data_IF_443877075708
#
_entry.id   IF_443877075708
#
_cell.length_a   1.000
_cell.length_b   1.000
_cell.length_c   1.000
_cell.angle_alpha   90.00
_cell.angle_beta   90.00
_cell.angle_gamma   90.00
#
_symmetry.space_group_name_H-M   'P 1'
#
loop_
_entity.id
_entity.type
_entity.pdbx_description
1 polymer ?
#
# COMPACT_ATOMS: atom_id res chain seq x y z
N UNK A 1 26.86 -1.90 -23.12
CA UNK A 1 26.31 -0.51 -22.71
C UNK A 1 25.69 -1.04 -21.48
N UNK A 2 26.68 0.13 -20.66
CA UNK A 2 26.43 0.27 -19.31
C UNK A 2 24.86 1.15 -19.09
N UNK A 3 24.11 0.54 -18.34
CA UNK A 3 22.71 0.55 -17.70
C UNK A 3 22.85 1.79 -16.77
N UNK A 4 22.91 3.13 -17.29
CA UNK A 4 22.50 4.24 -16.49
C UNK A 4 21.63 3.88 -15.43
N UNK A 5 21.79 3.70 -13.92
CA UNK A 5 21.03 3.34 -12.61
C UNK A 5 20.14 4.23 -12.72
N UNK A 6 18.96 3.97 -12.59
CA UNK A 6 17.69 5.04 -12.63
C UNK A 6 17.55 5.46 -11.01
N UNK A 7 17.03 6.49 -10.87
CA UNK A 7 16.57 7.23 -9.64
C UNK A 7 16.60 5.84 -8.15
N UNK A 8 16.04 5.12 -9.13
CA UNK A 8 15.87 3.62 -7.54
C UNK A 8 17.58 3.13 -7.63
N UNK A 9 18.09 3.18 -7.82
CA UNK A 9 19.06 2.81 -7.02
C UNK A 9 20.06 3.79 -5.97
N UNK A 10 19.43 4.92 -5.88
CA UNK A 10 20.09 5.89 -4.74
C UNK A 10 19.36 6.22 -3.94
N UNK A 11 18.08 5.57 -3.51
CA UNK A 11 17.27 6.21 -2.49
C UNK A 11 18.15 4.83 -1.43
N UNK A 12 18.11 5.25 -0.22
CA UNK A 12 18.27 4.12 0.83
C UNK A 12 17.15 3.55 1.49
N UNK A 13 17.59 2.30 1.17
CA UNK A 13 16.40 1.41 1.35
C UNK A 13 15.41 1.63 2.75
N UNK A 14 16.12 1.75 4.03
CA UNK A 14 15.44 2.73 5.01
C UNK A 14 14.50 3.62 4.28
N UNK A 15 14.74 4.41 3.81
CA UNK A 15 13.83 5.46 2.94
C UNK A 15 12.89 5.16 2.40
N UNK A 16 12.61 4.15 1.94
CA UNK A 16 11.77 2.66 1.19
C UNK A 16 10.68 2.67 1.78
N UNK A 17 11.37 1.64 3.54
CA UNK A 17 10.54 1.39 4.38
C UNK A 17 9.76 2.40 5.04
N UNK A 18 10.30 3.71 5.35
CA UNK A 18 9.78 4.52 5.90
C UNK A 18 8.33 5.36 5.15
N UNK A 19 8.73 5.23 3.54
CA UNK A 19 7.50 5.50 2.74
C UNK A 19 6.34 4.24 2.51
N UNK A 20 7.09 3.38 2.86
CA UNK A 20 6.14 1.81 2.56
C UNK A 20 5.27 2.21 4.37
N UNK A 21 5.62 2.20 5.11
CA UNK A 21 5.04 2.74 6.46
C UNK A 21 4.23 4.00 6.86
N UNK A 22 4.30 4.94 5.63
CA UNK A 22 3.51 6.35 5.92
C UNK A 22 2.59 5.90 4.44
N UNK A 23 2.79 5.41 3.67
CA UNK A 23 1.76 4.50 2.95
C UNK A 23 0.89 3.83 3.05
N UNK A 24 0.95 3.06 5.10
CA UNK A 24 0.83 1.97 5.31
C UNK A 24 -1.00 2.60 6.26
N UNK A 25 -2.08 1.30 5.74
CA UNK A 25 -3.09 2.24 6.80
C UNK A 25 -2.68 2.22 8.55
N UNK A 26 -2.08 1.32 9.05
CA UNK A 26 -1.31 1.67 10.35
C UNK A 26 -1.26 3.19 10.45
N UNK A 27 -0.68 3.65 9.62
CA UNK A 27 -0.04 5.43 9.81
C UNK A 27 -1.56 6.12 9.33
N UNK A 28 -2.07 5.66 8.73
CA UNK A 28 -3.16 6.41 8.36
C UNK A 28 -4.29 6.72 9.78
N UNK A 29 -4.19 5.18 9.92
CA UNK A 29 -5.17 5.44 11.47
C UNK A 29 -4.93 5.75 12.93
N UNK A 30 -3.69 5.96 12.68
CA UNK A 30 -2.57 6.83 13.80
C UNK A 30 -2.65 5.95 14.81
N UNK A 31 -2.15 4.79 14.61
CA UNK A 31 -1.93 3.20 15.20
C UNK A 31 -0.39 3.37 15.51
N UNK A 32 0.83 3.84 14.31
CA UNK A 32 1.92 4.11 14.89
C UNK A 32 1.87 5.80 14.70
N UNK A 33 3.21 6.45 15.67
CA UNK A 33 3.18 7.50 15.27
C UNK A 33 4.81 8.11 15.10
N UNK A 34 4.82 9.66 14.28
CA UNK A 34 5.93 9.58 13.94
C UNK A 34 7.45 9.61 14.70
N UNK A 35 7.11 9.60 16.12
CA UNK A 35 8.40 9.58 16.90
C UNK A 35 8.46 8.56 16.84
N UNK A 36 7.93 7.16 16.34
CA UNK A 36 8.30 5.80 16.38
C UNK A 36 9.16 5.27 15.29
N UNK A 37 9.03 6.34 14.30
CA UNK A 37 9.77 5.63 13.12
C UNK A 37 10.52 6.70 12.29
N UNK A 38 10.65 7.79 13.01
CA UNK A 38 11.51 8.87 11.91
C UNK A 38 13.16 9.01 12.44
N UNK A 39 13.64 8.44 13.73
CA UNK A 39 14.84 8.37 14.31
C UNK A 39 15.51 7.17 13.45
N UNK A 40 16.50 7.57 12.68
CA UNK A 40 17.73 7.11 11.93
C UNK A 40 17.79 5.30 12.64
N UNK A 41 17.53 5.57 14.04
CA UNK A 41 18.25 4.31 14.63
C UNK A 41 17.30 3.66 14.73
N UNK A 42 15.20 3.76 14.30
CA UNK A 42 14.58 2.61 14.50
C UNK A 42 14.62 2.11 13.47
N UNK A 43 14.65 0.37 13.66
CA UNK A 43 14.71 -0.85 12.99
C UNK A 43 12.79 -0.98 12.49
N UNK A 44 12.31 -0.58 11.22
CA UNK A 44 11.16 -0.57 10.72
C UNK A 44 10.98 -1.60 10.35
N UNK A 45 11.51 -2.36 10.24
CA UNK A 45 11.19 -4.13 9.85
C UNK A 45 10.68 -4.88 11.20
N UNK A 46 11.49 -4.50 12.45
CA UNK A 46 10.87 -4.87 13.60
C UNK A 46 9.92 -4.57 13.93
N UNK A 47 10.14 -3.31 14.60
CA UNK A 47 8.32 -2.22 14.53
C UNK A 47 7.68 -3.43 13.99
N UNK A 48 7.61 -3.16 12.64
CA UNK A 48 6.76 -3.61 11.54
C UNK A 48 6.06 -5.01 11.98
N UNK A 49 7.45 -5.88 12.26
CA UNK A 49 6.93 -7.56 12.42
C UNK A 49 6.03 -7.38 14.14
N UNK A 50 6.82 -6.75 14.70
CA UNK A 50 6.17 -6.70 16.45
C UNK A 50 4.67 -6.46 16.11
N UNK A 51 4.31 -5.15 15.56
CA UNK A 51 3.15 -4.93 15.53
C UNK A 51 1.96 -5.69 14.83
N UNK A 52 2.57 -6.64 14.09
CA UNK A 52 2.32 -7.82 12.89
C UNK A 52 2.06 -8.80 14.53
N UNK A 53 2.97 -9.67 15.43
CA UNK A 53 2.65 -10.55 15.97
C UNK A 53 1.42 -9.81 17.23
N UNK A 54 1.46 -8.93 17.74
CA UNK A 54 0.35 -7.95 18.81
C UNK A 54 -0.91 -8.51 18.06
N UNK A 55 -1.04 -8.26 16.76
CA UNK A 55 -2.41 -7.76 16.22
C UNK A 55 -2.76 -9.42 16.08
N UNK A 56 -2.17 -10.00 15.42
CA UNK A 56 -2.13 -11.77 15.28
C UNK A 56 -2.43 -12.00 16.50
N UNK A 57 -2.20 -12.19 17.66
CA UNK A 57 -2.47 -12.70 18.92
C UNK A 57 -3.41 -12.18 19.32
N UNK A 58 -4.22 -11.02 19.35
CA UNK A 58 -5.23 -9.99 19.63
C UNK A 58 -6.24 -10.60 18.39
N UNK A 59 -6.38 -10.78 17.49
CA UNK A 59 -7.02 -11.80 16.86
C UNK A 59 -7.29 -12.65 16.67
N UNK A 60 -6.05 -13.87 17.39
CA UNK A 60 -6.49 -14.96 17.80
C UNK A 60 -7.18 -15.51 18.74
N UNK A 61 -6.76 -14.09 20.00
CA UNK A 61 -8.04 -14.21 21.38
C UNK A 61 -9.28 -13.48 21.10
N UNK A 62 -9.62 -12.55 20.28
CA UNK A 62 -10.88 -12.03 19.91
C UNK A 62 -11.87 -13.43 19.24
N UNK A 63 -10.78 -13.97 18.14
CA UNK A 63 -11.71 -14.48 16.96
C UNK A 63 -11.06 -14.16 15.84
N UNK A 64 -10.80 -15.06 15.13
CA UNK A 64 -10.54 -15.80 13.67
C UNK A 64 -11.56 -15.48 12.37
N UNK A 65 -11.49 -14.69 12.14
CA UNK A 65 -12.17 -14.52 10.52
C UNK A 65 -13.14 -16.23 10.12
N UNK A 66 -13.69 -16.38 10.19
CA UNK A 66 -14.37 -17.63 9.28
C UNK A 66 -15.66 -17.67 7.82
N UNK A 67 -15.79 -18.61 7.33
CA UNK A 67 -15.89 -18.15 6.05
C UNK A 67 -16.86 -19.56 5.99
N UNK A 68 -17.80 -19.41 4.94
CA UNK A 68 -18.44 -20.83 4.82
C UNK A 68 -17.88 -21.18 3.23
N UNK A 69 -17.09 -22.55 3.00
CA UNK A 69 -17.18 -23.54 2.54
C UNK A 69 -17.67 -24.54 1.59
N UNK A 70 -17.96 -24.42 0.55
CA UNK A 70 -18.68 -25.75 0.02
C UNK A 70 -17.39 -27.21 -0.17
N UNK A 71 -18.01 -28.18 0.67
CA UNK A 71 -17.24 -29.29 1.16
C UNK A 71 -18.46 -30.33 0.72
N UNK A 72 -17.74 -31.29 -0.06
CA UNK A 72 -18.86 -32.84 -0.57
C UNK A 72 -17.89 -34.14 0.39
N UNK A 73 -18.89 -34.55 0.95
CA UNK A 73 -18.54 -36.19 1.42
C UNK A 73 -19.44 -37.15 1.28
N UNK A 74 -18.96 -38.28 1.66
CA UNK A 74 -19.73 -39.64 1.83
C UNK A 74 -20.11 -39.81 3.16
N UNK A 75 -21.14 -39.21 3.53
CA UNK A 75 -21.31 -39.40 5.04
C UNK A 75 -22.65 -40.60 5.63
N UNK A 76 -23.04 -40.65 6.38
CA UNK A 76 -23.81 -41.93 6.90
C UNK A 76 -25.04 -40.53 7.58
N UNK A 77 -24.99 -39.59 7.54
CA UNK A 77 -26.55 -38.83 7.47
C UNK A 77 -26.51 -37.73 6.94
N UNK A 78 -27.84 -37.69 6.03
CA UNK A 78 -27.95 -36.30 5.00
C UNK A 78 -27.49 -34.84 5.95
N UNK A 79 -26.71 -34.08 5.31
CA UNK A 79 -26.22 -32.81 5.53
C UNK A 79 -26.40 -31.65 4.10
N UNK A 80 -27.20 -31.13 4.01
CA UNK A 80 -27.11 -29.89 2.68
C UNK A 80 -27.81 -31.10 2.01
N UNK A 81 -27.20 -30.83 0.43
CA UNK A 81 -27.86 -31.24 -0.88
C UNK A 81 -26.92 -32.34 -1.16
N UNK A 82 -28.27 -33.28 -1.49
CA UNK A 82 -27.36 -34.93 -1.74
C UNK A 82 -27.36 -34.75 -3.26
N UNK A 83 -26.18 -35.36 -3.73
CA UNK A 83 -25.58 -35.80 -4.81
C UNK A 83 -26.06 -37.06 -5.44
N UNK A 84 -27.07 -36.98 -5.85
CA UNK A 84 -27.94 -38.56 -5.85
C UNK A 84 -26.84 -39.36 -7.14
N UNK A 85 -26.58 -38.53 -8.20
CA UNK A 85 -25.81 -39.34 -9.09
C UNK A 85 -24.60 -39.96 -8.21
N UNK A 86 -23.63 -39.34 -7.58
CA UNK A 86 -22.63 -39.59 -6.78
C UNK A 86 -22.97 -41.26 -5.91
N UNK A 87 -24.01 -40.59 -5.77
CA UNK A 87 -24.60 -42.00 -4.83
C UNK A 87 -24.57 -43.26 -5.02
N UNK A 88 -25.71 -42.74 -6.42
CA UNK A 88 -26.38 -43.90 -6.98
C UNK A 88 -24.90 -44.99 -7.46
N UNK A 89 -23.78 -43.67 -8.57
CA UNK A 89 -22.88 -44.81 -8.97
C UNK A 89 -21.73 -45.16 -7.77
N UNK A 90 -21.63 -45.11 -6.78
CA UNK A 90 -20.84 -45.37 -5.97
C UNK A 90 -21.49 -46.79 -4.93
N UNK A 91 -22.93 -46.78 -5.40
CA UNK A 91 -23.41 -47.63 -4.63
C UNK A 91 -23.59 -46.79 -3.15
N UNK A 92 -23.50 -45.95 -2.56
CA UNK A 92 -23.25 -45.84 -1.37
C UNK A 92 -24.35 -46.21 -0.39
N UNK A 93 -25.61 -46.26 -0.59
CA UNK A 93 -26.82 -46.53 0.23
C UNK A 93 -26.57 -48.17 0.82
N UNK A 94 -25.97 -48.90 -0.27
CA UNK A 94 -25.58 -50.29 0.38
C UNK A 94 -24.52 -50.40 1.20
N UNK A 95 -23.53 -49.05 1.60
CA UNK A 95 -22.68 -49.25 2.54
C UNK A 95 -23.18 -48.24 3.66
N UNK A 96 -24.33 -47.86 3.94
CA UNK A 96 -24.92 -46.98 4.76
C UNK A 96 -24.56 -45.57 4.64
N UNK A 97 -24.03 -45.36 3.22
CA UNK A 97 -23.76 -43.47 3.53
C UNK A 97 -24.50 -42.91 2.27
N UNK A 98 -24.48 -41.65 1.98
CA UNK A 98 -24.89 -40.87 0.82
C UNK A 98 -23.82 -39.34 0.53
N UNK A 99 -23.71 -39.23 -0.48
CA UNK A 99 -22.95 -38.30 -1.41
C UNK A 99 -23.39 -37.13 -0.80
N UNK A 100 -23.00 -36.22 0.07
CA UNK A 100 -23.65 -34.77 0.44
C UNK A 100 -22.32 -33.70 -0.06
N UNK A 101 -23.05 -32.51 -0.96
CA UNK A 101 -22.34 -31.21 -0.63
C UNK A 101 -23.21 -29.92 0.41
N UNK A 102 -22.29 -29.69 1.53
CA UNK A 102 -22.65 -28.88 2.11
C UNK A 102 -22.22 -27.77 2.92
N UNK A 103 -22.54 -26.56 3.25
CA UNK A 103 -21.50 -25.41 3.82
C UNK A 103 -21.09 -25.65 5.24
N UNK A 104 -19.67 -25.56 5.09
CA UNK A 104 -18.82 -25.97 6.63
C UNK A 104 -18.56 -24.67 6.73
N UNK A 105 -18.30 -24.39 8.47
CA UNK A 105 -17.75 -22.86 8.74
C UNK A 105 -16.22 -23.21 8.96
N UNK A 106 -15.51 -22.72 8.02
CA UNK A 106 -14.22 -22.72 8.04
C UNK A 106 -12.92 -21.43 8.45
N UNK A 107 -12.04 -21.73 9.47
CA UNK A 107 -10.90 -20.74 9.54
C UNK A 107 -10.62 -20.45 8.55
N UNK A 108 -10.03 -21.36 7.53
CA UNK A 108 -8.84 -21.49 6.51
C UNK A 108 -9.82 -20.28 5.35
N UNK A 109 -10.01 -19.31 5.70
CA UNK A 109 -10.23 -18.01 4.82
C UNK A 109 -9.06 -17.04 4.03
N UNK A 110 -8.87 -16.43 3.11
CA UNK A 110 -7.59 -16.00 2.39
C UNK A 110 -7.44 -15.09 3.25
N UNK A 111 -7.84 -14.48 4.62
CA UNK A 111 -7.55 -13.45 5.29
C UNK A 111 -6.45 -13.98 6.35
N UNK A 112 -6.77 -15.24 6.95
CA UNK A 112 -5.94 -15.86 7.93
C UNK A 112 -4.84 -16.76 7.08
N UNK A 113 -5.07 -16.76 5.72
CA UNK A 113 -3.87 -17.78 5.19
C UNK A 113 -2.89 -16.36 5.20
N UNK A 114 -3.51 -15.43 4.61
CA UNK A 114 -2.40 -13.44 4.52
C UNK A 114 -1.73 -13.95 5.69
N UNK A 115 -2.60 -13.62 6.93
CA UNK A 115 -1.81 -13.63 8.17
C UNK A 115 -0.59 -14.64 8.68
N UNK A 116 -1.16 -16.08 8.07
CA UNK A 116 0.29 -17.06 8.42
C UNK A 116 1.55 -16.58 7.54
N UNK A 117 0.99 -16.32 6.37
CA UNK A 117 2.36 -15.67 5.05
C UNK A 117 2.97 -14.70 5.62
N UNK A 118 1.93 -13.71 6.13
CA UNK A 118 2.70 -12.64 6.58
C UNK A 118 3.78 -13.06 8.06
N UNK A 119 3.49 -13.64 8.97
CA UNK A 119 4.23 -14.41 9.85
C UNK A 119 5.75 -14.70 9.47
N UNK A 120 5.30 -15.86 8.34
CA UNK A 120 6.32 -16.44 7.70
C UNK A 120 7.40 -15.53 6.84
N UNK A 121 6.96 -14.66 5.79
CA UNK A 121 7.60 -13.41 6.04
C UNK A 121 8.21 -12.04 6.69
N UNK A 122 7.43 -12.14 7.72
CA UNK A 122 8.34 -11.04 8.75
C UNK A 122 9.81 -11.97 9.44
N UNK A 123 9.70 -13.07 9.34
CA UNK A 123 11.82 -13.92 10.07
C UNK A 123 12.23 -13.67 8.58
N UNK A 124 11.88 -14.20 7.64
CA UNK A 124 12.44 -13.51 7.01
C UNK A 124 13.48 -12.45 6.35
N UNK A 125 12.28 -11.18 6.58
CA UNK A 125 12.44 -9.84 6.74
C UNK A 125 13.38 -9.53 7.75
N UNK A 126 13.05 -9.60 8.75
CA UNK A 126 13.94 -9.61 10.37
C UNK A 126 15.12 -10.21 9.80
N UNK A 127 15.31 -11.18 9.62
CA UNK A 127 16.77 -11.48 8.97
C UNK A 127 17.44 -10.93 7.90
N UNK A 128 16.93 -10.16 7.34
CA UNK A 128 17.78 -10.21 5.78
C UNK A 128 17.81 -8.89 6.23
N UNK A 129 17.29 -8.17 6.95
CA UNK A 129 17.69 -6.21 7.08
C UNK A 129 18.65 -6.68 7.75
N UNK A 130 19.26 -7.40 9.25
CA UNK A 130 20.29 -7.26 9.71
C UNK A 130 21.68 -7.89 8.92
N UNK A 131 22.73 -7.29 8.42
CA UNK A 131 23.92 -8.27 8.21
C UNK A 131 24.66 -8.44 8.99
N UNK A 132 24.48 -8.40 10.52
CA UNK A 132 25.78 -8.23 11.75
C UNK A 132 24.65 -9.33 12.48
N UNK A 133 25.60 -9.75 13.88
CA UNK A 133 24.88 -11.16 14.34
C UNK A 133 23.33 -10.42 15.19
N UNK A 134 22.94 -11.52 14.58
CA UNK A 134 21.28 -11.08 15.65
C UNK A 134 21.00 -10.68 17.34
N UNK A 135 20.68 -10.05 17.20
CA UNK A 135 20.27 -9.75 18.58
C UNK A 135 18.89 -10.74 19.43
N UNK A 136 19.51 -10.69 20.58
CA UNK A 136 18.46 -11.51 21.58
C UNK A 136 16.68 -10.83 21.77
N UNK A 137 16.66 -9.41 21.20
CA UNK A 137 15.21 -9.58 21.24
C UNK A 137 14.90 -10.19 19.56
N UNK A 138 15.49 -9.59 18.65
CA UNK A 138 15.28 -10.38 17.71
C UNK A 138 14.66 -11.41 17.09
N UNK A 139 16.17 -12.70 18.17
CA UNK A 139 15.40 -13.36 18.29
C UNK A 139 13.98 -14.24 18.66
N UNK A 140 14.06 -13.61 19.28
CA UNK A 140 13.00 -13.35 20.63
C UNK A 140 11.91 -13.42 19.35
N UNK A 141 11.68 -12.02 18.84
CA UNK A 141 10.57 -12.09 17.54
C UNK A 141 10.19 -12.82 16.66
N UNK A 142 11.53 -13.59 15.97
CA UNK A 142 11.56 -14.55 15.03
C UNK A 142 10.80 -15.78 15.89
N UNK A 143 11.28 -16.70 17.22
CA UNK A 143 10.73 -17.45 18.05
C UNK A 143 9.09 -16.78 17.78
N UNK A 144 8.44 -15.67 18.41
CA UNK A 144 7.19 -15.33 18.40
C UNK A 144 6.09 -15.36 17.39
N UNK A 145 7.17 -15.11 15.86
CA UNK A 145 6.42 -15.17 14.63
C UNK A 145 6.02 -16.66 14.23
N UNK A 146 7.16 -17.54 14.34
CA UNK A 146 7.13 -19.10 13.84
C UNK A 146 6.02 -19.82 15.33
N UNK A 147 5.89 -19.32 16.22
CA UNK A 147 5.27 -19.86 17.16
C UNK A 147 3.47 -19.57 16.45
N UNK A 148 3.18 -17.90 16.55
CA UNK A 148 2.34 -17.66 15.85
C UNK A 148 1.20 -18.48 14.60
N UNK A 149 2.77 -18.66 13.60
CA UNK A 149 2.48 -19.16 12.31
C UNK A 149 2.20 -20.87 12.81
N UNK A 150 2.94 -21.55 13.58
CA UNK A 150 2.33 -22.78 14.02
C UNK A 150 0.72 -22.91 14.33
N UNK A 151 0.87 -22.22 15.29
CA UNK A 151 -0.42 -22.31 16.46
C UNK A 151 -2.01 -21.99 14.84
N UNK A 152 -1.74 -21.15 14.17
CA UNK A 152 -2.86 -20.76 13.07
C UNK A 152 -3.05 -22.29 12.21
N UNK A 153 -1.50 -22.61 11.79
CA UNK A 153 -1.78 -23.97 11.33
C UNK A 153 -2.37 -25.27 12.13
N UNK A 154 -2.15 -25.69 13.26
CA UNK A 154 -2.92 -26.20 14.47
C UNK A 154 -4.72 -26.24 14.95
N UNK A 155 -4.77 -24.86 14.44
CA UNK A 155 -6.49 -24.45 14.28
C UNK A 155 -6.75 -24.67 13.20
N UNK A 156 -6.12 -24.95 11.82
CA UNK A 156 -6.97 -25.18 10.42
C UNK A 156 -6.46 -24.55 9.41
N UNK A 157 -5.48 -23.30 9.34
CA UNK A 157 -5.35 -22.50 8.46
C UNK A 157 -4.11 -23.29 7.68
N UNK A 158 -4.60 -23.71 6.50
CA UNK A 158 -3.47 -24.56 5.88
C UNK A 158 -2.48 -23.86 4.92
N UNK A 159 -1.28 -24.22 5.10
CA UNK A 159 -0.38 -23.71 4.24
C UNK A 159 -0.01 -23.31 2.44
N UNK A 160 -1.13 -24.15 2.02
CA UNK A 160 -1.15 -24.13 0.41
C UNK A 160 -1.69 -23.50 -0.55
N UNK A 161 -2.51 -22.41 -0.36
CA UNK A 161 -2.63 -21.16 -0.83
C UNK A 161 -2.19 -19.86 -0.46
N UNK A 162 -1.44 -19.32 -0.80
CA UNK A 162 -0.99 -18.32 -0.87
C UNK A 162 -2.18 -17.43 -1.36
N UNK A 163 -2.71 -16.41 -1.42
CA UNK A 163 -3.69 -15.98 -1.91
C UNK A 163 -2.94 -15.00 -3.14
N UNK A 164 -3.50 -15.99 -4.99
CA UNK A 164 -2.61 -15.04 -5.92
C UNK A 164 -3.37 -13.85 -5.89
N UNK A 165 -4.07 -12.84 -5.10
CA UNK A 165 -4.44 -11.84 -5.20
C UNK A 165 -5.15 -11.50 -3.21
N UNK A 166 -3.59 -10.51 -2.64
CA UNK A 166 -4.50 -10.13 -1.06
C UNK A 166 -5.46 -9.42 -1.13
N UNK A 167 -6.18 -10.10 -0.36
CA UNK A 167 -7.95 -9.47 -0.68
C UNK A 167 -7.69 -7.82 -0.32
N UNK A 168 -8.69 -7.50 -1.26
CA UNK A 168 -8.88 -5.98 -1.18
C UNK A 168 -9.37 -5.64 -0.08
N UNK A 169 -8.59 -4.22 0.64
CA UNK A 169 -8.67 -4.04 2.62
C UNK A 169 -10.47 -4.62 3.25
N UNK A 170 -10.48 -4.82 3.98
CA UNK A 170 -11.44 -4.90 5.10
C UNK A 170 -12.97 -4.85 4.71
N UNK A 171 -13.46 -6.01 3.95
CA UNK A 171 -15.11 -5.65 3.27
C UNK A 171 -16.04 -5.68 4.76
N UNK A 172 -17.08 -5.25 4.59
CA UNK A 172 -18.54 -4.77 5.55
C UNK A 172 -18.07 -5.36 6.24
N UNK A 173 -18.12 -7.01 6.62
CA UNK A 173 -17.99 -7.76 7.72
C UNK A 173 -16.80 -8.18 8.09
N UNK A 174 -15.41 -7.41 7.92
CA UNK A 174 -14.16 -7.55 8.61
C UNK A 174 -14.11 -7.23 9.99
N UNK A 175 -13.90 -8.19 11.50
CA UNK A 175 -14.12 -7.38 12.57
C UNK A 175 -12.69 -6.42 12.70
N UNK A 176 -13.10 -5.55 13.57
CA UNK A 176 -11.88 -4.09 13.25
C UNK A 176 -10.62 -4.89 14.16
N UNK A 177 -10.54 -5.88 14.72
CA UNK A 177 -9.18 -6.24 15.04
C UNK A 177 -8.29 -7.22 14.14
N UNK A 178 -9.39 -8.05 13.33
CA UNK A 178 -9.17 -8.33 12.42
C UNK A 178 -8.64 -7.78 11.07
N UNK A 179 -9.25 -6.36 10.88
CA UNK A 179 -8.35 -5.75 9.78
C UNK A 179 -7.24 -4.73 10.47
N UNK A 180 -7.26 -4.51 11.69
CA UNK A 180 -5.73 -3.65 11.99
C UNK A 180 -4.38 -5.02 11.99
N UNK A 181 -4.41 -6.47 11.83
CA UNK A 181 -3.69 -7.55 11.86
C UNK A 181 -3.61 -7.71 10.29
N UNK A 182 -4.88 -7.30 9.65
CA UNK A 182 -4.19 -7.65 7.97
C UNK A 182 -3.47 -6.58 7.71
N UNK A 183 -3.99 -5.36 8.17
CA UNK A 183 -2.84 -4.11 7.99
C UNK A 183 -1.53 -4.18 8.28
N UNK A 184 -1.12 -4.76 9.63
CA UNK A 184 0.14 -5.29 9.62
C UNK A 184 0.59 -6.12 8.82
N UNK A 185 -0.17 -6.92 8.13
CA UNK A 185 0.09 -8.09 7.42
C UNK A 185 0.43 -7.23 5.59
N UNK A 186 0.20 -6.31 5.64
CA UNK A 186 -0.05 -5.94 4.41
C UNK A 186 1.67 -4.95 4.46
N UNK A 187 1.89 -4.52 5.74
CA UNK A 187 2.84 -3.59 5.71
C UNK A 187 4.47 -4.56 5.44
N UNK A 188 4.01 -5.61 6.44
CA UNK A 188 5.48 -6.74 6.54
C UNK A 188 5.91 -7.45 5.50
N UNK A 189 4.25 -7.23 4.85
CA UNK A 189 4.28 -8.04 2.74
C UNK A 189 5.27 -7.17 2.22
N UNK A 190 4.96 -5.82 1.97
CA UNK A 190 5.42 -4.92 0.92
C UNK A 190 6.79 -4.44 1.51
N UNK A 191 7.08 -4.78 3.12
CA UNK A 191 8.34 -4.29 3.16
C UNK A 191 9.86 -5.53 2.70
N UNK A 192 9.00 -6.86 3.05
CA UNK A 192 9.45 -8.20 2.49
C UNK A 192 9.60 -8.07 1.22
N UNK A 193 8.62 -7.63 -0.33
CA UNK A 193 8.53 -8.25 -1.16
C UNK A 193 9.53 -6.74 -2.23
N UNK A 194 10.85 -7.06 -2.86
CA UNK A 194 11.36 -6.63 -4.32
C UNK A 194 10.45 -7.33 -4.97
N UNK A 195 10.09 -6.21 -6.14
CA UNK A 195 9.16 -6.58 -7.28
C UNK A 195 9.33 -7.74 -8.19
N UNK A 196 8.37 -8.94 -8.23
CA UNK A 196 8.39 -9.36 -8.37
C UNK A 196 8.22 -10.29 -10.45
N UNK A 197 8.84 -8.90 -10.71
CA UNK A 197 8.71 -8.66 -12.34
C UNK A 197 10.05 -9.16 -13.14
N UNK A 198 10.74 -10.11 -12.32
CA UNK A 198 11.54 -10.99 -12.97
C UNK A 198 11.58 -12.83 -13.03
N UNK A 199 10.91 -13.43 -14.22
CA UNK A 199 10.91 -14.81 -13.99
C UNK A 199 12.22 -15.45 -14.11
N UNK A 200 13.05 -16.04 -12.77
CA UNK A 200 13.91 -16.69 -12.94
C UNK A 200 14.64 -16.89 -11.43
N UNK A 201 14.62 -18.42 -10.82
CA UNK A 201 15.55 -18.37 -9.99
C UNK A 201 16.18 -17.65 -8.66
N UNK A 202 15.15 -17.52 -7.90
CA UNK A 202 16.02 -17.46 -6.21
C UNK A 202 17.39 -17.68 -6.34
N UNK A 203 18.08 -16.80 -6.34
CA UNK A 203 19.02 -16.07 -5.35
C UNK A 203 19.68 -15.05 -5.96
N UNK A 204 19.66 -14.10 -4.98
CA UNK A 204 20.66 -13.02 -4.29
C UNK A 204 20.59 -12.04 -5.60
N UNK A 205 19.92 -10.68 -5.94
CA UNK A 205 20.16 -9.69 -6.05
C UNK A 205 19.10 -8.29 -5.64
N UNK A 206 20.14 -7.67 -5.29
CA UNK A 206 19.15 -6.31 -5.00
C UNK A 206 17.60 -6.17 -4.85
N UNK A 207 17.39 -5.50 -3.65
CA UNK A 207 15.73 -5.29 -4.04
C UNK A 207 15.44 -4.28 -5.64
N UNK A 208 15.61 -4.78 -7.22
CA UNK A 208 15.34 -3.64 -8.04
C UNK A 208 13.77 -3.38 -8.02
N UNK A 209 13.10 -2.10 -6.98
CA UNK A 209 12.07 -1.90 -7.72
C UNK A 209 11.99 -0.99 -8.83
N UNK A 210 10.70 -1.53 -9.12
CA UNK A 210 10.96 -0.72 -10.99
C UNK A 210 10.35 0.94 -10.31
N UNK A 211 10.46 1.92 -11.36
CA UNK A 211 10.07 3.22 -11.02
C UNK A 211 8.93 3.02 -11.38
N UNK A 212 7.75 2.52 -12.04
CA UNK A 212 6.67 2.84 -11.68
C UNK A 212 6.04 2.29 -10.20
N UNK A 213 6.89 1.25 -9.31
CA UNK A 213 6.30 0.69 -7.83
C UNK A 213 7.04 2.10 -7.18
N UNK A 214 8.31 2.26 -7.06
CA UNK A 214 8.15 3.51 -6.18
C UNK A 214 7.62 4.81 -6.38
N UNK A 215 7.04 4.86 -7.68
CA UNK A 215 6.30 6.22 -8.09
C UNK A 215 4.62 6.48 -7.50
N UNK A 216 4.41 5.30 -7.35
CA UNK A 216 3.02 4.29 -6.85
C UNK A 216 3.15 5.02 -5.13
N UNK A 217 4.51 4.20 -4.68
CA UNK A 217 4.63 4.02 -3.87
C UNK A 217 4.71 5.57 -3.23
N UNK A 218 5.53 6.23 -3.89
CA UNK A 218 5.63 7.96 -3.46
C UNK A 218 4.29 8.33 -3.41
N UNK A 219 3.54 8.39 -4.07
CA UNK A 219 1.95 9.07 -4.27
C UNK A 219 1.23 8.37 -2.98
N UNK A 220 0.90 7.15 -2.69
CA UNK A 220 0.16 6.61 -1.64
C UNK A 220 1.46 7.05 0.33
N UNK A 221 2.67 7.37 -0.14
CA UNK A 221 3.01 7.66 1.06
C UNK A 221 3.00 9.11 1.23
N UNK A 222 2.94 10.25 -0.11
CA UNK A 222 2.22 11.16 0.03
C UNK A 222 0.95 11.61 0.74
N UNK A 223 0.00 10.67 0.14
CA UNK A 223 -1.52 11.03 0.79
C UNK A 223 -1.59 10.41 2.05
N UNK A 224 -0.71 9.30 2.27
CA UNK A 224 -0.65 8.94 4.11
C UNK A 224 -0.34 9.96 5.20
N UNK A 225 0.85 10.83 4.09
CA UNK A 225 1.41 11.71 5.15
C UNK A 225 0.37 12.71 5.11
N UNK A 226 -0.35 13.81 4.21
CA UNK A 226 -1.53 14.57 3.74
C UNK A 226 -2.58 14.20 4.74
N UNK A 227 -2.93 12.93 4.78
CA UNK A 227 -4.04 12.41 5.84
C UNK A 227 -3.59 12.53 7.40
N UNK A 228 -2.75 11.95 7.96
CA UNK A 228 -2.21 11.95 9.34
C UNK A 228 -2.29 12.97 9.51
N UNK A 229 -1.55 14.48 8.85
CA UNK A 229 -1.32 15.72 9.50
C UNK A 229 -2.27 16.72 8.98
N UNK A 230 -2.79 16.85 7.60
CA UNK A 230 -3.92 17.92 7.25
C UNK A 230 -5.26 17.68 7.90
N UNK A 231 -5.74 16.60 7.68
CA UNK A 231 -6.51 16.18 8.17
C UNK A 231 -7.08 16.57 9.54
N UNK A 232 -6.79 16.50 10.64
CA UNK A 232 -6.93 16.88 12.14
C UNK A 232 -7.11 19.09 11.94
N UNK A 233 -6.19 19.30 10.61
CA UNK A 233 -6.21 20.71 10.37
C UNK A 233 -7.53 21.53 9.72
N UNK A 234 -8.19 20.05 9.37
CA UNK A 234 -9.75 20.71 8.38
C UNK A 234 -9.05 20.59 6.78
N UNK A 235 -8.28 19.71 6.54
CA UNK A 235 -8.68 19.60 4.88
C UNK A 235 -8.69 18.28 4.66
N UNK A 236 -9.25 17.98 3.70
CA UNK A 236 -9.75 16.49 3.24
C UNK A 236 -9.18 16.37 1.97
N UNK A 237 -8.85 15.31 2.35
CA UNK A 237 -7.70 14.42 1.49
C UNK A 237 -8.40 13.40 0.58
N UNK A 238 -8.67 13.41 -0.29
CA UNK A 238 -9.58 12.63 -1.82
C UNK A 238 -8.29 11.56 -2.06
N UNK A 239 -7.12 11.72 -2.40
CA UNK A 239 -6.42 11.14 -2.83
C UNK A 239 -6.73 11.15 -4.42
N UNK A 240 -6.22 10.09 -5.39
CA UNK A 240 -6.77 10.11 -6.56
C UNK A 240 -8.67 10.05 -6.95
N UNK A 241 -8.52 11.40 -7.70
CA UNK A 241 -9.78 11.85 -8.13
C UNK A 241 -10.32 11.77 -9.93
N UNK A 242 -10.66 10.69 -10.34
CA UNK A 242 -11.72 10.82 -11.54
C UNK A 242 -12.06 11.75 -12.10
N UNK A 243 -11.50 12.77 -13.24
CA UNK A 243 -12.16 14.28 -13.78
C UNK A 243 -12.67 13.81 -14.93
N UNK A 244 -13.67 14.23 -15.30
CA UNK A 244 -14.71 14.18 -16.72
C UNK A 244 -14.16 15.77 -17.42
N UNK A 245 -13.98 15.00 -18.69
CA UNK A 245 -13.50 16.28 -19.87
C UNK A 245 -14.79 17.08 -19.83
N UNK A 246 -14.59 18.52 -20.00
CA UNK A 246 -15.94 19.59 -20.79
C UNK A 246 -15.58 19.69 -21.74
N UNK A 247 -16.16 18.53 -22.78
CA UNK A 247 -16.33 18.28 -23.84
C UNK A 247 -17.45 17.89 -24.69
N UNK A 248 -17.95 18.40 -25.79
CA UNK A 248 -19.12 17.29 -26.45
C UNK A 248 -18.53 17.40 -27.88
N UNK A 249 -19.35 15.77 -28.17
CA UNK A 249 -19.30 15.18 -29.69
C UNK A 249 -18.84 13.93 -29.22
N UNK A 250 -17.97 13.27 -29.92
CA UNK A 250 -17.44 12.24 -29.33
C UNK A 250 -16.41 11.90 -28.10
N UNK A 251 -17.14 12.19 -26.67
CA UNK A 251 -16.37 11.82 -25.87
C UNK A 251 -15.51 10.40 -25.69
N UNK A 252 -15.96 9.02 -25.99
CA UNK A 252 -15.56 8.23 -26.14
C UNK A 252 -14.12 7.95 -26.65
N UNK A 253 -13.47 8.72 -27.14
CA UNK A 253 -12.60 8.78 -27.71
C UNK A 253 -11.40 9.63 -26.75
N UNK A 254 -11.61 9.83 -26.01
CA UNK A 254 -10.87 11.06 -25.21
C UNK A 254 -10.32 10.09 -23.63
N UNK A 255 -9.49 10.13 -23.48
CA UNK A 255 -8.27 9.37 -22.73
C UNK A 255 -9.29 9.75 -20.97
N UNK A 256 -9.39 8.79 -20.38
CA UNK A 256 -9.35 8.70 -18.67
C UNK A 256 -8.40 9.92 -18.19
N UNK A 257 -9.09 10.70 -17.01
CA UNK A 257 -8.45 11.73 -16.78
C UNK A 257 -8.52 11.52 -15.18
N UNK A 258 -7.16 10.96 -14.64
CA UNK A 258 -7.27 10.15 -13.20
C UNK A 258 -6.26 11.82 -12.48
N UNK A 259 -6.43 12.37 -11.32
CA UNK A 259 -5.36 13.17 -10.41
C UNK A 259 -4.58 12.22 -10.00
N UNK A 260 -3.14 11.84 -9.79
CA UNK A 260 -2.82 11.56 -8.48
C UNK A 260 -3.24 11.85 -6.74
N UNK A 261 -3.59 13.19 -6.64
CA UNK A 261 -4.06 13.43 -5.39
C UNK A 261 -4.65 14.72 -5.57
N UNK A 262 -6.01 14.86 -5.04
CA UNK A 262 -6.93 15.95 -5.35
C UNK A 262 -7.22 16.24 -3.79
N UNK A 263 -6.99 17.28 -2.92
CA UNK A 263 -7.84 17.71 -1.56
C UNK A 263 -8.22 19.26 -1.89
N UNK A 264 -8.64 19.42 -0.54
CA UNK A 264 -9.64 20.97 -0.41
C UNK A 264 -9.14 21.40 0.71
N UNK A 265 -8.01 22.98 0.64
CA UNK A 265 -7.90 23.65 2.60
C UNK A 265 -9.25 23.41 3.10
N UNK A 266 -9.24 23.61 4.21
CA UNK A 266 -9.99 24.03 4.99
C UNK A 266 -11.37 25.33 4.57
N UNK A 267 -10.91 25.81 4.14
CA UNK A 267 -12.04 27.08 2.90
C UNK A 267 -12.86 26.50 2.27
N UNK A 268 -12.11 25.05 1.72
CA UNK A 268 -12.82 24.22 0.63
C UNK A 268 -12.25 24.39 -0.41
N UNK A 269 -11.18 25.36 -0.85
CA UNK A 269 -10.58 25.48 -2.54
C UNK A 269 -9.45 24.31 -2.78
N UNK A 270 -9.51 23.91 -3.98
CA UNK A 270 -9.63 22.48 -4.37
C UNK A 270 -8.02 22.84 -4.93
N UNK A 271 -7.14 21.49 -4.92
CA UNK A 271 -5.79 21.75 -4.77
C UNK A 271 -5.72 20.22 -5.26
N UNK A 272 -4.99 20.08 -6.63
CA UNK A 272 -4.30 18.87 -7.15
C UNK A 272 -3.27 19.00 -7.29
N UNK A 273 -2.50 17.49 -6.59
CA UNK A 273 -1.11 17.78 -6.97
C UNK A 273 -0.70 16.17 -7.63
N UNK A 274 0.32 16.42 -8.07
CA UNK A 274 0.68 15.58 -8.92
C UNK A 274 2.02 14.94 -8.40
N UNK A 275 2.64 13.65 -8.50
CA UNK A 275 3.28 13.18 -7.86
C UNK A 275 4.46 12.47 -8.52
N UNK A 276 5.95 12.89 -8.75
CA UNK A 276 6.70 12.63 -9.93
C UNK A 276 7.92 11.78 -9.66
N UNK A 277 8.01 10.70 -9.65
CA UNK A 277 9.48 9.96 -9.27
C UNK A 277 10.39 9.54 -10.64
N UNK A 278 10.88 10.63 -11.30
CA UNK A 278 11.51 11.37 -12.13
C UNK A 278 12.43 12.19 -12.38
N UNK A 279 13.66 12.25 -12.98
CA UNK A 279 14.19 14.09 -12.54
C UNK A 279 13.53 14.88 -13.19
N UNK A 280 14.06 16.05 -12.03
CA UNK A 280 12.92 17.27 -12.06
C UNK A 280 13.03 18.39 -13.34
N UNK A 281 14.28 17.82 -13.74
CA UNK A 281 14.45 19.21 -15.11
C UNK A 281 15.38 18.03 -16.24
N UNK A 282 15.00 18.90 -17.40
CA UNK A 282 15.59 18.39 -19.10
C UNK A 282 16.31 19.51 -19.45
N UNK A 283 17.33 19.44 -19.92
CA UNK A 283 18.56 19.91 -20.21
C UNK A 283 18.39 20.83 -21.64
N UNK A 284 17.68 22.44 -21.77
CA UNK A 284 17.05 23.16 -23.15
C UNK A 284 18.22 24.33 -23.14
N UNK A 285 18.86 23.85 -24.47
CA UNK A 285 19.46 25.26 -24.48
C UNK A 285 20.78 25.93 -23.06
N UNK A 286 21.33 24.57 -22.64
CA UNK A 286 21.79 24.79 -21.38
C UNK A 286 21.14 25.24 -20.25
N UNK A 287 19.95 25.80 -20.07
CA UNK A 287 19.54 26.16 -18.70
C UNK A 287 18.47 24.91 -18.70
N UNK A 288 18.16 24.62 -16.97
CA UNK A 288 17.58 23.26 -16.86
C UNK A 288 16.36 24.08 -16.80
N UNK A 289 14.79 22.76 -17.37
CA UNK A 289 13.63 23.68 -17.22
C UNK A 289 13.21 22.35 -16.99
N UNK A 290 11.69 22.78 -16.02
CA UNK A 290 11.12 21.62 -15.52
C UNK A 290 10.59 21.03 -17.26
N UNK A 291 10.32 19.80 -16.83
CA UNK A 291 9.77 18.73 -17.80
C UNK A 291 7.82 19.42 -17.80
N UNK A 292 8.49 19.85 -19.42
CA UNK A 292 6.95 20.44 -19.94
C UNK A 292 5.97 19.13 -19.79
N UNK A 293 5.99 17.90 -20.39
CA UNK A 293 5.19 16.82 -20.34
C UNK A 293 4.53 17.08 -18.91
N UNK A 294 5.11 16.91 -17.86
CA UNK A 294 4.45 17.18 -16.38
C UNK A 294 3.48 18.30 -16.13
N UNK A 295 3.98 19.57 -16.98
CA UNK A 295 3.59 20.71 -16.99
C UNK A 295 2.21 20.76 -17.58
N UNK A 296 1.98 20.07 -18.65
CA UNK A 296 0.83 20.18 -19.40
C UNK A 296 -0.19 19.47 -18.77
N UNK A 297 0.30 17.49 -18.37
CA UNK A 297 -0.59 17.18 -17.69
C UNK A 297 -1.32 18.03 -16.58
N UNK A 298 -0.45 18.32 -15.81
CA UNK A 298 -1.53 19.06 -14.78
C UNK A 298 -1.95 20.32 -14.96
N UNK A 299 -1.79 21.30 -15.50
CA UNK A 299 -2.43 22.24 -16.68
C UNK A 299 -4.02 21.62 -17.57
N UNK A 300 -3.67 20.23 -17.72
CA UNK A 300 -5.06 19.67 -18.43
C UNK A 300 -5.65 19.40 -17.17
N UNK A 301 -5.40 19.00 -16.02
CA UNK A 301 -6.25 18.95 -15.17
C UNK A 301 -7.16 19.75 -14.17
N UNK A 302 -5.90 20.76 -14.15
CA UNK A 302 -6.85 22.63 -13.79
C UNK A 302 -7.79 22.88 -14.35
N UNK A 303 -8.11 23.26 -15.78
CA UNK A 303 -8.62 23.84 -16.62
C UNK A 303 -9.80 23.13 -16.79
N UNK A 304 -9.97 21.60 -16.54
CA UNK A 304 -10.90 20.59 -16.29
C UNK A 304 -11.88 20.73 -15.04
N UNK A 305 -10.79 20.94 -14.08
CA UNK A 305 -11.77 20.70 -12.58
C UNK A 305 -12.46 22.19 -12.58
N UNK A 306 -13.67 22.05 -12.11
CA UNK A 306 -14.71 23.02 -12.12
C UNK A 306 -14.67 23.79 -11.29
N UNK A 307 -14.64 25.31 -12.06
CA UNK A 307 -14.67 26.59 -11.64
C UNK A 307 -15.81 26.80 -10.26
N UNK A 308 -15.87 26.91 -9.45
CA UNK A 308 -16.71 27.38 -8.20
C UNK A 308 -16.91 28.71 -7.80
N UNK A 309 -18.18 29.55 -8.94
CA UNK A 309 -18.14 30.96 -8.76
C UNK A 309 -18.07 31.30 -7.04
N UNK A 310 -16.75 32.66 -6.96
CA UNK A 310 -16.93 33.27 -5.84
C UNK A 310 -15.95 32.41 -4.89
N UNK A 311 -15.10 31.15 -5.59
CA UNK A 311 -13.97 30.37 -5.14
C UNK A 311 -12.74 30.98 -5.43
N UNK A 312 -11.44 30.86 -4.86
CA UNK A 312 -10.27 31.08 -6.10
C UNK A 312 -9.77 29.66 -7.07
N UNK A 313 -9.86 30.07 -8.09
CA UNK A 313 -9.69 28.65 -9.47
C UNK A 313 -8.65 27.53 -8.73
N UNK A 314 -8.78 26.86 -9.35
CA UNK A 314 -8.27 25.42 -8.83
C UNK A 314 -6.67 25.24 -8.47
N UNK A 315 -5.63 25.25 -7.37
CA UNK A 315 -4.54 25.33 -7.88
C UNK A 315 -3.84 23.76 -7.88
N UNK A 316 -2.48 24.55 -8.44
CA UNK A 316 -1.84 23.10 -9.02
C UNK A 316 -0.27 22.72 -8.43
N UNK A 317 -0.41 21.09 -8.20
CA UNK A 317 1.07 21.21 -7.45
C UNK A 317 1.81 20.26 -7.64
N UNK A 318 3.23 20.58 -8.61
CA UNK A 318 4.02 19.29 -8.87
C UNK A 318 4.93 18.90 -7.50
N UNK A 319 5.04 17.53 -7.03
CA UNK A 319 5.93 16.87 -6.52
C UNK A 319 6.67 16.25 -6.85
N UNK A 320 8.02 16.48 -7.05
CA UNK A 320 9.36 15.68 -7.60
C UNK A 320 9.81 14.98 -5.98
N UNK A 321 9.90 13.76 -6.90
CA UNK A 321 10.91 12.88 -5.69
C UNK A 321 12.21 13.33 -5.99
N UNK A 322 13.33 13.51 -5.22
CA UNK A 322 14.22 14.05 -5.22
C UNK A 322 15.70 13.34 -4.41
N UNK A 323 16.90 13.84 -5.12
CA UNK A 323 18.02 13.08 -4.27
C UNK A 323 18.58 13.95 -3.70
N UNK A 324 19.13 14.83 -3.02
CA UNK A 324 19.46 16.15 -2.81
C UNK A 324 19.50 17.14 -3.47
N UNK A 325 18.53 17.35 -4.68
CA UNK A 325 18.16 18.49 -5.28
C UNK A 325 16.84 19.10 -4.25
N UNK A 326 16.85 20.57 -4.23
CA UNK A 326 16.31 21.60 -3.65
C UNK A 326 15.71 22.34 -4.72
N UNK A 327 14.36 22.74 -4.90
CA UNK A 327 13.74 23.00 -6.07
C UNK A 327 12.15 23.64 -5.37
N UNK A 328 11.92 24.93 -5.49
CA UNK A 328 10.77 25.21 -4.70
C UNK A 328 10.40 26.50 -5.67
N UNK A 329 9.42 26.52 -6.57
CA UNK A 329 9.04 27.77 -7.37
C UNK A 329 7.48 27.87 -7.56
N UNK A 330 7.06 28.57 -7.54
CA UNK A 330 5.66 29.61 -7.12
C UNK A 330 5.56 30.17 -8.41
N UNK A 331 4.27 29.69 -9.03
CA UNK A 331 3.70 30.86 -10.45
C UNK A 331 2.50 30.62 -10.98
N UNK A 332 2.16 31.45 -11.46
CA UNK A 332 0.39 31.90 -11.99
C UNK A 332 0.54 31.16 -13.57
N UNK A 333 0.09 30.22 -14.01
CA UNK A 333 -0.70 29.53 -15.29
C UNK A 333 -1.53 29.69 -15.50
N UNK A 334 -2.40 30.24 -16.83
CA UNK A 334 -3.54 30.53 -17.38
C UNK A 334 -4.27 31.06 -16.09
N UNK A 335 -3.78 31.93 -14.85
CA UNK A 335 -4.98 32.35 -14.12
C UNK A 335 -4.71 31.32 -12.56
N UNK A 336 -4.42 29.99 -12.67
CA UNK A 336 -4.51 28.86 -12.03
C UNK A 336 -2.52 29.18 -10.89
N UNK A 337 -3.00 29.26 -9.67
CA UNK A 337 -1.88 29.11 -8.88
C UNK A 337 -1.55 28.07 -9.43
N UNK A 338 0.38 27.90 -9.38
CA UNK A 338 0.76 26.56 -9.22
C UNK A 338 2.51 26.70 -8.61
N UNK A 339 2.27 25.44 -7.96
CA UNK A 339 3.74 25.26 -7.27
C UNK A 339 4.40 24.14 -7.44
N UNK A 340 5.81 24.20 -7.98
CA UNK A 340 6.76 23.24 -8.06
C UNK A 340 7.59 22.89 -6.37
N UNK A 341 7.35 21.91 -6.00
CA UNK A 341 8.39 21.55 -4.79
C UNK A 341 9.15 19.75 -4.96
N UNK A 342 10.24 19.75 -4.22
CA UNK A 342 10.81 18.35 -4.05
C UNK A 342 10.72 18.24 -2.75
N UNK A 343 10.76 16.67 -2.38
CA UNK A 343 10.65 15.71 -1.38
C UNK A 343 12.13 15.29 -1.90
N UNK A 344 13.22 15.54 -0.53
CA UNK A 344 14.24 14.51 -0.46
C UNK A 344 14.09 13.24 -0.05
N UNK A 345 14.37 12.39 -0.86
CA UNK A 345 14.17 10.91 -0.80
C UNK A 345 15.26 10.32 0.41
N UNK A 346 16.80 11.25 -0.05
CA UNK A 346 17.85 10.45 1.26
C UNK A 346 17.91 11.80 2.15
N UNK A 347 17.20 12.57 3.05
CA UNK A 347 16.66 13.04 3.51
C UNK A 347 16.67 12.46 5.25
N UNK A 348 16.14 12.56 6.84
CA UNK A 348 15.87 11.77 7.45
C UNK A 348 14.09 12.01 7.56
N UNK A 349 13.77 10.78 8.35
CA UNK A 349 12.33 11.05 8.28
C UNK A 349 11.72 12.49 8.46
N UNK A 350 12.23 13.15 9.23
CA UNK A 350 11.24 14.88 9.32
C UNK A 350 11.21 15.53 8.75
N UNK A 351 12.58 15.45 7.45
CA UNK A 351 12.56 16.04 6.68
C UNK A 351 11.86 15.77 5.44
N UNK A 352 11.87 14.49 4.93
CA UNK A 352 10.76 13.91 4.03
C UNK A 352 9.08 14.74 4.46
N UNK A 353 9.16 14.28 5.74
CA UNK A 353 7.22 14.86 5.75
C UNK A 353 7.28 15.83 6.15
N UNK A 354 8.13 16.86 6.35
CA UNK A 354 8.31 18.88 6.55
C UNK A 354 8.09 18.93 4.94
N UNK A 355 9.11 18.72 4.26
CA UNK A 355 8.77 18.78 2.96
C UNK A 355 7.91 18.56 1.94
N UNK A 356 7.20 17.30 2.27
CA UNK A 356 5.95 16.89 1.88
C UNK A 356 4.61 17.98 1.93
N UNK A 357 4.92 18.29 3.41
CA UNK A 357 3.67 19.13 3.64
C UNK A 357 4.13 20.23 3.19
N UNK A 358 4.62 21.17 3.51
CA UNK A 358 5.63 22.61 2.97
C UNK A 358 4.91 22.45 0.91
N UNK A 359 4.97 21.21 0.87
CA UNK A 359 5.15 21.41 -0.97
C UNK A 359 3.16 21.91 -1.54
N UNK A 360 2.28 21.65 -0.18
CA UNK A 360 1.03 22.16 -0.34
C UNK A 360 0.41 23.02 0.27
N UNK A 361 0.49 23.37 1.37
CA UNK A 361 0.56 24.48 2.26
C UNK A 361 1.26 26.02 1.93
N UNK A 362 1.92 26.19 1.37
CA UNK A 362 2.70 27.11 1.07
C UNK A 362 2.56 27.51 -0.45
N UNK A 363 1.09 27.27 -0.89
CA UNK A 363 0.65 28.04 -2.58
C UNK A 363 0.54 29.14 -2.41
#
# INVERSE_FOLDING_TARGET
MTTVPGPSSFVPIRNIWLLQVYASKLYQDGLIRNTEIEDPGVDLPHLATALLCDAVQRSLRKGLARDFVDASDDISRVRGRIDLLSTKRRSLLQKGRVACTFNELSVDTPENRLLRHALDSATRLVERAHHTATTTEQSSLIQRCRHLSRTLVDIGVHPRDIPAVIPPAVGRRTLAHHAAALAAARLVLDMALPDDSAPGTHHLQRPVYSEESLRKLFEKALVGIFRHHLHPEGWTIKGAERLYWNATGQTELLPSMKTDISMYTPEGNKIIADAKFTGITSLHNKKEILKSENLYQLHAYLTQSPTVPGKPPTAGVLIYASMGADLHATMLIGGHPFRCATVDLTADGPTIRKQAIAAVTQL
#
